data_IF_914339913062
#
_entry.id   IF_914339913062
#
_cell.length_a   1.000
_cell.length_b   1.000
_cell.length_c   1.000
_cell.angle_alpha   90.00
_cell.angle_beta   90.00
_cell.angle_gamma   90.00
#
_symmetry.space_group_name_H-M   'P 1'
#
loop_
_entity.id
_entity.type
_entity.pdbx_description
1 polymer ?
#
# COMPACT_ATOMS: atom_id res chain seq x y z
N UNK A 1 5.25 15.71 27.33
CA UNK A 1 6.55 15.51 28.03
C UNK A 1 7.25 14.29 27.29
N UNK A 2 8.21 14.01 25.97
CA UNK A 2 9.77 15.27 26.14
C UNK A 2 9.23 14.99 24.49
N UNK A 3 9.37 16.72 24.56
CA UNK A 3 9.61 17.31 23.04
C UNK A 3 10.89 17.82 23.12
N UNK A 4 11.77 17.24 24.35
CA UNK A 4 13.56 18.47 24.58
C UNK A 4 14.49 17.66 24.28
N UNK A 5 14.52 16.48 23.55
CA UNK A 5 15.46 15.68 23.71
C UNK A 5 16.24 16.00 21.94
N UNK A 6 15.84 16.68 21.09
CA UNK A 6 16.04 16.98 20.07
C UNK A 6 16.22 18.14 19.10
N UNK A 7 16.05 19.23 20.28
CA UNK A 7 16.49 20.49 19.68
C UNK A 7 17.90 21.36 20.24
N UNK A 8 18.74 21.62 19.44
CA UNK A 8 20.09 21.96 19.57
C UNK A 8 20.05 23.26 19.39
N UNK A 9 20.95 24.41 20.09
CA UNK A 9 20.99 25.77 20.37
C UNK A 9 22.69 26.01 19.15
N UNK A 10 22.47 26.55 17.87
CA UNK A 10 24.04 27.05 17.32
C UNK A 10 24.26 28.08 17.65
N UNK A 11 25.46 28.65 18.21
CA UNK A 11 25.90 29.96 18.25
C UNK A 11 26.28 30.64 16.06
N UNK A 12 26.62 31.78 16.76
CA UNK A 12 26.86 32.88 15.81
C UNK A 12 28.16 31.83 14.83
N UNK A 13 28.51 31.71 13.39
CA UNK A 13 29.54 31.04 13.00
C UNK A 13 30.08 29.38 12.76
N UNK A 14 29.02 29.09 13.72
CA UNK A 14 28.83 27.73 14.02
C UNK A 14 28.24 26.81 12.74
N UNK A 15 29.19 25.90 12.60
CA UNK A 15 28.48 24.83 11.46
C UNK A 15 27.64 23.90 11.87
N UNK A 16 27.04 23.66 11.02
CA UNK A 16 25.34 23.12 11.22
C UNK A 16 25.69 21.55 10.71
N UNK A 17 26.52 21.70 9.56
CA UNK A 17 27.28 20.74 8.59
C UNK A 17 28.28 21.25 7.48
N UNK A 18 28.97 19.77 6.94
CA UNK A 18 30.03 20.94 5.97
C UNK A 18 29.62 19.81 4.82
N UNK A 19 29.88 20.84 3.35
CA UNK A 19 29.80 20.49 1.95
C UNK A 19 30.12 18.86 1.97
N UNK A 20 29.81 17.73 1.95
CA UNK A 20 30.80 16.30 1.47
C UNK A 20 30.37 15.12 2.48
N UNK A 21 29.88 15.95 4.10
CA UNK A 21 29.47 15.24 5.65
C UNK A 21 28.43 14.13 4.94
N UNK A 22 28.65 13.18 5.67
CA UNK A 22 27.17 12.13 5.45
C UNK A 22 25.82 12.74 6.29
N UNK A 23 24.78 12.33 5.26
CA UNK A 23 23.22 13.41 5.70
C UNK A 23 23.01 12.10 6.88
N UNK A 24 23.25 12.55 8.39
CA UNK A 24 22.82 11.82 9.55
C UNK A 24 21.84 11.95 10.11
N UNK A 25 21.38 13.31 9.82
CA UNK A 25 19.77 14.19 10.10
C UNK A 25 19.96 15.36 8.95
N UNK A 26 18.56 15.83 9.36
CA UNK A 26 17.76 16.69 8.73
C UNK A 26 17.76 17.86 10.06
N UNK A 27 17.35 19.32 9.56
CA UNK A 27 16.89 20.15 10.94
C UNK A 27 16.17 21.09 10.90
N UNK A 28 15.13 21.23 11.54
CA UNK A 28 14.10 22.26 11.33
C UNK A 28 14.32 23.54 12.02
N UNK A 29 14.51 24.70 11.35
CA UNK A 29 14.65 25.96 12.23
C UNK A 29 13.55 26.77 12.84
N UNK A 30 13.30 26.71 13.90
CA UNK A 30 12.96 27.68 15.32
C UNK A 30 12.89 28.91 15.17
N UNK A 31 14.31 29.09 15.42
CA UNK A 31 14.52 30.50 15.50
C UNK A 31 15.82 30.79 14.97
N UNK A 32 16.09 31.78 14.42
CA UNK A 32 17.51 32.20 13.95
C UNK A 32 17.57 32.21 12.48
N UNK A 33 18.69 32.26 11.80
CA UNK A 33 19.08 32.24 10.31
C UNK A 33 20.12 31.32 10.31
N UNK A 34 20.31 30.66 9.08
CA UNK A 34 21.57 29.71 8.48
C UNK A 34 21.71 30.43 7.28
N UNK A 35 23.29 30.42 7.10
CA UNK A 35 23.42 30.38 5.46
C UNK A 35 24.12 29.49 5.19
N UNK A 36 23.31 29.18 3.69
CA UNK A 36 23.61 27.63 3.48
C UNK A 36 24.95 28.11 2.23
N UNK A 37 25.84 27.39 1.52
CA UNK A 37 27.11 27.83 1.30
C UNK A 37 27.82 26.78 0.35
N UNK A 38 28.54 26.94 -0.76
CA UNK A 38 29.24 25.50 -1.65
C UNK A 38 30.90 26.60 -1.45
N UNK A 39 31.63 25.53 -1.23
CA UNK A 39 32.65 25.83 -1.01
C UNK A 39 33.61 25.49 -2.96
N UNK A 40 33.98 26.09 -3.23
CA UNK A 40 34.98 25.65 -4.68
C UNK A 40 36.30 26.48 -4.58
N UNK A 41 37.28 25.58 -4.63
CA UNK A 41 38.31 26.46 -5.50
C UNK A 41 38.77 27.29 -3.84
N UNK A 42 38.38 27.60 -2.57
CA UNK A 42 38.84 28.81 -1.86
C UNK A 42 38.14 29.39 -1.41
N UNK A 43 37.08 29.83 -2.50
CA UNK A 43 35.85 31.14 -2.97
C UNK A 43 34.32 30.21 -2.29
N UNK A 44 33.76 30.75 -1.23
CA UNK A 44 32.29 30.37 -0.66
C UNK A 44 31.72 31.39 -1.25
N UNK A 45 30.41 30.89 -2.39
CA UNK A 45 29.07 31.10 -2.91
C UNK A 45 28.53 30.95 -1.60
N UNK A 46 27.31 32.28 -1.50
CA UNK A 46 26.25 31.65 -0.36
C UNK A 46 24.77 31.62 -1.83
N UNK A 47 24.62 30.19 -1.34
CA UNK A 47 23.17 29.99 -2.12
C UNK A 47 22.06 30.17 -1.73
N UNK A 48 21.45 30.52 0.05
CA UNK A 48 20.36 31.27 0.32
C UNK A 48 20.87 31.24 2.18
N UNK A 49 20.22 32.10 2.51
CA UNK A 49 19.61 31.93 3.85
C UNK A 49 18.07 31.38 4.19
N UNK A 50 18.32 31.02 5.39
CA UNK A 50 16.93 30.13 5.58
C UNK A 50 16.84 30.55 7.39
N UNK A 51 15.83 30.93 7.38
CA UNK A 51 15.02 31.46 8.66
C UNK A 51 13.86 30.19 9.16
N UNK A 52 13.40 30.99 10.31
CA UNK A 52 11.98 30.47 11.24
C UNK A 52 11.36 29.48 9.94
N UNK A 53 10.92 27.74 10.66
CA UNK A 53 9.96 27.07 9.63
C UNK A 53 10.56 26.44 8.28
N UNK A 54 11.95 27.11 7.78
CA UNK A 54 12.63 26.30 7.09
C UNK A 54 13.15 24.89 7.52
N UNK A 55 13.74 23.87 6.56
CA UNK A 55 14.61 22.39 6.82
C UNK A 55 15.73 22.90 5.61
N UNK A 56 16.80 22.12 6.50
CA UNK A 56 17.38 21.88 6.01
C UNK A 56 18.22 20.53 5.98
N UNK A 57 19.16 20.25 4.89
CA UNK A 57 20.22 18.93 4.74
C UNK A 57 19.32 17.71 4.72
N UNK A 58 17.64 18.02 3.72
CA UNK A 58 16.56 16.96 4.22
C UNK A 58 17.30 16.38 2.62
N UNK A 59 18.00 16.88 1.80
CA UNK A 59 18.52 16.47 0.50
C UNK A 59 19.16 15.18 0.71
N UNK A 60 20.49 15.21 1.67
CA UNK A 60 20.95 13.85 2.07
C UNK A 60 20.56 12.76 2.71
N UNK A 61 19.56 12.86 2.75
CA UNK A 61 18.74 12.04 3.91
C UNK A 61 17.41 11.57 2.57
N UNK A 62 17.02 12.12 1.81
CA UNK A 62 16.22 11.61 1.20
C UNK A 62 16.72 10.27 -0.28
N UNK A 63 18.10 11.04 -0.51
CA UNK A 63 18.65 10.35 -1.58
C UNK A 63 19.68 9.53 -0.67
N UNK A 64 20.10 9.80 0.44
CA UNK A 64 21.30 8.71 0.78
C UNK A 64 22.73 8.80 0.17
N UNK A 65 23.12 10.64 -0.08
CA UNK A 65 24.04 11.22 -0.91
C UNK A 65 24.60 11.82 0.47
N UNK A 66 26.13 12.37 0.14
CA UNK A 66 26.65 13.15 1.07
C UNK A 66 26.04 15.03 0.59
N UNK A 67 25.97 15.59 1.95
CA UNK A 67 25.47 17.33 1.81
C UNK A 67 25.80 17.81 0.58
N UNK A 68 25.55 18.55 -0.05
CA UNK A 68 25.36 18.89 -1.17
C UNK A 68 26.06 20.33 -1.29
N UNK A 69 25.98 20.72 0.53
CA UNK A 69 26.47 22.19 0.69
C UNK A 69 26.76 22.51 2.42
N UNK A 70 27.30 23.25 2.41
CA UNK A 70 27.68 23.84 4.12
C UNK A 70 26.76 24.81 4.41
N UNK A 71 26.36 23.84 5.82
CA UNK A 71 25.34 24.98 6.49
C UNK A 71 26.19 25.91 7.80
N UNK A 72 25.21 27.21 8.06
CA UNK A 72 26.38 27.82 9.03
C UNK A 72 25.59 28.79 9.66
N UNK A 73 25.40 29.01 11.24
CA UNK A 73 24.66 29.81 11.74
C UNK A 73 25.07 31.42 11.52
N UNK A 74 24.27 32.46 11.26
CA UNK A 74 24.94 34.02 10.78
C UNK A 74 24.25 34.66 12.36
N UNK A 75 23.17 33.95 13.03
CA UNK A 75 22.92 34.44 14.64
C UNK A 75 22.38 33.03 15.36
N UNK A 76 22.36 33.43 16.69
CA UNK A 76 22.21 31.78 17.36
C UNK A 76 20.55 31.49 17.28
N UNK A 77 21.11 30.46 16.70
CA UNK A 77 19.86 29.63 15.88
C UNK A 77 19.38 28.53 16.46
N UNK A 78 18.27 28.27 16.77
CA UNK A 78 17.56 27.02 17.26
C UNK A 78 16.63 26.24 16.82
N UNK A 79 17.45 25.28 16.31
CA UNK A 79 17.00 23.72 15.30
C UNK A 79 16.66 22.34 16.43
N UNK A 80 15.65 21.96 15.55
CA UNK A 80 15.40 20.75 16.21
C UNK A 80 15.49 19.54 14.73
N UNK A 81 16.38 18.31 15.99
CA UNK A 81 16.80 17.43 14.44
C UNK A 81 15.72 16.62 14.29
N UNK A 82 15.86 16.17 12.75
CA UNK A 82 15.04 14.88 12.42
C UNK A 82 15.89 13.79 11.81
N UNK A 83 16.16 12.91 12.46
CA UNK A 83 16.91 11.34 12.33
C UNK A 83 16.55 10.82 10.98
N UNK A 84 17.60 10.45 10.23
CA UNK A 84 17.95 9.58 8.94
C UNK A 84 16.50 8.28 9.42
N UNK A 85 16.69 7.39 10.28
CA UNK A 85 16.04 6.53 10.76
C UNK A 85 14.48 7.04 10.16
N UNK A 86 14.27 8.14 10.92
CA UNK A 86 12.81 8.54 10.85
C UNK A 86 12.47 8.65 9.73
N UNK A 87 12.67 9.33 8.74
CA UNK A 87 13.02 10.01 7.49
C UNK A 87 12.92 8.61 6.17
N UNK A 88 13.75 7.59 6.84
CA UNK A 88 14.06 6.83 5.31
C UNK A 88 12.35 5.66 6.00
N UNK A 89 11.96 5.68 7.22
CA UNK A 89 10.81 5.17 7.96
C UNK A 89 9.49 5.52 6.91
N UNK A 90 9.62 6.96 6.67
CA UNK A 90 8.52 7.36 6.46
C UNK A 90 8.47 7.58 4.75
N UNK A 91 9.36 7.58 4.26
CA UNK A 91 9.58 7.02 2.76
C UNK A 91 9.25 6.47 2.20
N UNK A 92 9.82 4.80 3.35
CA UNK A 92 9.39 3.93 2.62
C UNK A 92 8.54 3.28 2.85
N UNK A 93 7.03 4.05 3.30
CA UNK A 93 5.91 3.77 3.71
C UNK A 93 5.20 4.60 3.31
N UNK A 94 5.99 5.87 2.13
CA UNK A 94 4.84 6.41 1.33
C UNK A 94 4.56 5.25 0.14
N UNK A 95 3.46 5.92 -0.56
CA UNK A 95 3.29 5.67 -1.90
C UNK A 95 4.15 5.47 -2.78
N UNK A 96 4.43 4.54 -3.42
CA UNK A 96 5.42 4.49 -4.52
C UNK A 96 5.59 5.05 -5.22
N UNK A 97 4.44 5.90 -5.98
CA UNK A 97 4.70 7.09 -6.87
C UNK A 97 5.06 8.40 -6.24
N UNK A 98 4.76 8.30 -5.12
CA UNK A 98 5.20 9.87 -4.41
C UNK A 98 6.90 9.62 -4.19
N UNK A 99 7.23 8.76 -3.66
CA UNK A 99 8.56 8.42 -3.37
C UNK A 99 9.26 8.30 -4.77
N UNK A 100 8.33 8.04 -5.99
CA UNK A 100 9.16 8.05 -7.32
C UNK A 100 9.59 9.97 -8.08
N UNK A 101 8.70 10.76 -7.34
CA UNK A 101 8.29 11.95 -7.37
C UNK A 101 9.51 12.49 -6.84
N UNK A 102 9.68 12.22 -5.35
CA UNK A 102 9.98 12.44 -4.52
C UNK A 102 11.61 12.97 -4.60
N UNK A 103 12.39 10.80 -5.27
CA UNK A 103 13.34 11.09 -6.02
C UNK A 103 13.74 11.66 -7.02
N UNK A 104 12.96 11.85 -8.09
CA UNK A 104 12.73 12.80 -9.38
C UNK A 104 13.33 13.76 -9.30
N UNK A 105 12.48 14.70 -8.47
CA UNK A 105 12.50 15.79 -7.88
C UNK A 105 13.71 16.50 -7.66
N UNK A 106 14.19 15.21 -6.57
CA UNK A 106 15.67 15.43 -5.86
C UNK A 106 17.06 15.33 -6.74
N UNK A 107 16.57 14.47 -7.54
CA UNK A 107 17.69 14.48 -8.54
C UNK A 107 17.92 15.37 -9.73
N UNK A 108 16.71 15.99 -10.06
CA UNK A 108 16.82 17.16 -10.82
C UNK A 108 17.60 18.90 -10.26
N UNK A 109 17.32 18.83 -9.04
CA UNK A 109 17.67 19.59 -7.78
C UNK A 109 19.35 19.64 -7.75
N UNK A 110 19.80 18.16 -7.23
CA UNK A 110 20.98 17.95 -7.61
C UNK A 110 21.99 18.06 -8.47
N UNK A 111 21.43 18.18 -10.03
CA UNK A 111 21.95 18.50 -11.14
C UNK A 111 21.68 19.90 -11.47
N UNK A 112 20.89 20.44 -11.54
CA UNK A 112 20.74 22.11 -10.94
C UNK A 112 21.70 22.68 -10.14
N UNK A 113 22.27 22.36 -8.75
CA UNK A 113 23.05 22.63 -8.16
C UNK A 113 24.71 22.21 -8.70
N UNK A 114 24.51 21.19 -9.11
CA UNK A 114 25.83 20.77 -9.94
C UNK A 114 26.55 21.41 -10.83
N UNK A 115 25.33 22.14 -11.88
CA UNK A 115 25.68 23.14 -12.71
C UNK A 115 25.89 24.21 -12.80
N UNK A 116 25.26 24.70 -11.61
CA UNK A 116 25.54 25.40 -11.11
C UNK A 116 27.50 26.10 -10.36
N UNK A 117 27.57 25.31 -9.75
CA UNK A 117 28.73 25.08 -9.37
C UNK A 117 30.04 24.95 -10.32
N UNK A 118 29.80 24.25 -11.66
CA UNK A 118 30.16 24.22 -12.52
C UNK A 118 30.48 25.47 -13.85
N UNK A 119 29.30 26.09 -13.70
CA UNK A 119 29.29 27.63 -14.43
C UNK A 119 30.08 28.30 -14.04
N UNK A 120 30.42 28.10 -12.55
CA UNK A 120 31.06 29.56 -11.40
C UNK A 120 32.85 28.91 -11.12
N UNK A 121 32.62 27.87 -11.61
CA UNK A 121 33.96 27.19 -12.10
C UNK A 121 34.51 27.72 -13.01
N UNK A 122 34.13 28.12 -14.48
CA UNK A 122 34.33 28.32 -15.94
C UNK A 122 34.48 30.14 -15.58
N UNK A 123 34.01 30.95 -14.60
CA UNK A 123 34.60 31.78 -14.40
C UNK A 123 36.02 32.53 -13.57
N UNK A 124 36.67 31.09 -12.96
CA UNK A 124 37.39 31.20 -12.17
C UNK A 124 38.92 31.09 -12.99
N UNK A 125 38.64 31.25 -14.21
CA UNK A 125 39.88 31.09 -15.05
C UNK A 125 40.62 32.77 -15.78
N UNK A 126 40.27 34.20 -15.13
CA UNK A 126 40.58 35.35 -15.13
C UNK A 126 41.47 35.76 -13.62
N UNK A 127 42.81 35.70 -13.81
CA UNK A 127 43.33 36.46 -13.10
C UNK A 127 43.72 38.14 -13.94
N UNK A 128 42.91 39.03 -13.25
CA UNK A 128 43.89 40.09 -13.86
C UNK A 128 45.16 40.53 -14.16
N UNK A 129 46.09 40.03 -14.81
CA UNK A 129 47.62 40.47 -14.22
C UNK A 129 47.88 41.97 -14.08
N UNK A 130 48.48 41.78 -12.92
CA UNK A 130 48.80 43.12 -12.32
C UNK A 130 50.00 44.44 -13.12
N UNK A 131 49.51 45.70 -12.83
CA UNK A 131 50.14 46.53 -13.15
C UNK A 131 49.78 47.14 -15.03
N UNK A 132 49.37 48.17 -15.04
CA UNK A 132 50.02 49.68 -14.81
C UNK A 132 48.86 50.83 -15.34
N UNK A 133 48.98 51.85 -14.40
CA UNK A 133 47.92 53.10 -14.18
C UNK A 133 47.65 53.50 -16.42
N UNK A 134 46.89 53.93 -16.56
CA UNK A 134 46.11 54.96 -17.56
C UNK A 134 44.53 55.60 -17.04
N UNK A 135 44.35 56.68 -16.40
CA UNK A 135 43.41 57.71 -16.91
C UNK A 135 41.70 57.27 -16.84
N UNK A 136 40.94 57.88 -16.50
CA UNK A 136 39.72 58.01 -15.90
C UNK A 136 38.49 57.76 -17.19
N UNK A 137 37.65 56.70 -16.82
CA UNK A 137 36.55 57.18 -16.70
C UNK A 137 35.52 56.16 -15.65
N UNK A 138 34.78 56.72 -14.78
CA UNK A 138 33.83 55.49 -14.07
C UNK A 138 32.91 54.85 -14.84
N UNK A 139 32.78 55.49 -16.13
CA UNK A 139 31.20 54.87 -16.73
C UNK A 139 31.81 53.67 -17.77
N UNK A 140 33.20 53.06 -17.59
CA UNK A 140 33.65 52.62 -18.99
C UNK A 140 33.52 51.38 -17.86
N UNK A 141 33.97 51.14 -16.57
CA UNK A 141 34.17 50.19 -16.03
C UNK A 141 32.73 49.45 -15.53
N UNK A 142 31.84 50.38 -15.19
CA UNK A 142 30.72 49.70 -14.75
C UNK A 142 29.38 49.31 -16.00
N UNK A 143 30.35 49.34 -17.32
CA UNK A 143 29.61 49.01 -18.61
C UNK A 143 30.27 48.08 -18.17
N UNK A 144 31.19 47.69 -18.48
CA UNK A 144 32.21 46.48 -18.40
C UNK A 144 31.55 45.31 -17.42
N UNK A 145 31.53 45.77 -16.23
CA UNK A 145 30.39 44.48 -15.54
C UNK A 145 29.38 44.14 -15.51
N UNK A 146 28.42 45.23 -15.97
CA UNK A 146 27.02 45.30 -16.65
C UNK A 146 26.61 44.45 -17.85
N UNK A 147 28.04 44.41 -18.78
CA UNK A 147 27.81 43.48 -19.55
C UNK A 147 28.35 42.34 -19.40
N UNK A 148 29.59 42.08 -18.14
CA UNK A 148 29.77 40.68 -17.74
C UNK A 148 28.29 40.46 -16.75
N UNK A 149 27.90 40.88 -16.27
CA UNK A 149 26.46 40.81 -15.55
C UNK A 149 25.30 39.81 -16.51
N UNK A 150 24.84 40.77 -17.45
CA UNK A 150 24.18 40.51 -18.79
C UNK A 150 25.28 39.01 -19.41
N UNK A 151 26.03 39.04 -19.48
CA UNK A 151 26.84 37.85 -20.53
C UNK A 151 26.66 36.67 -19.80
N UNK A 152 27.10 37.08 -17.62
CA UNK A 152 26.80 35.89 -17.33
C UNK A 152 25.24 35.30 -16.65
N UNK A 153 24.22 36.13 -16.70
CA UNK A 153 23.00 35.87 -16.70
C UNK A 153 22.94 34.81 -18.27
N UNK A 154 22.89 35.35 -19.22
CA UNK A 154 22.93 34.67 -20.54
C UNK A 154 23.49 33.38 -20.31
N UNK A 155 25.11 33.17 -19.74
CA UNK A 155 25.20 31.82 -19.39
C UNK A 155 24.58 30.78 -18.60
N UNK A 156 24.05 31.59 -17.45
CA UNK A 156 23.31 31.02 -16.72
C UNK A 156 22.00 30.43 -16.93
N UNK A 157 21.37 31.04 -17.50
CA UNK A 157 19.76 30.96 -18.50
C UNK A 157 20.16 29.47 -19.41
N UNK A 158 21.07 29.51 -20.38
CA UNK A 158 21.64 28.82 -21.36
C UNK A 158 22.18 27.92 -20.51
N UNK A 159 22.36 27.31 -19.72
CA UNK A 159 23.24 26.45 -18.80
C UNK A 159 21.71 25.65 -17.64
N UNK A 160 21.11 26.93 -17.54
CA UNK A 160 19.64 26.16 -16.84
C UNK A 160 18.79 25.34 -17.97
N UNK A 161 19.17 26.10 -19.07
CA UNK A 161 18.08 25.31 -20.55
C UNK A 161 18.46 24.49 -21.43
N UNK A 162 19.77 24.42 -21.05
CA UNK A 162 19.96 22.77 -21.92
C UNK A 162 19.86 21.64 -21.11
N UNK A 163 19.30 20.67 -22.44
CA UNK A 163 19.21 19.30 -21.77
C UNK A 163 20.63 18.72 -21.28
N UNK A 164 20.47 18.22 -20.39
CA UNK A 164 22.10 17.53 -19.58
C UNK A 164 22.07 16.39 -20.82
N UNK A 165 23.16 16.71 -21.42
CA UNK A 165 24.30 15.37 -21.85
C UNK A 165 25.00 14.67 -21.07
N UNK A 166 24.45 13.12 -20.64
CA UNK A 166 25.20 12.53 -19.63
C UNK A 166 26.37 13.43 -18.72
N UNK A 167 25.70 13.41 -17.47
CA UNK A 167 26.05 13.32 -16.37
C UNK A 167 25.50 11.59 -15.99
N UNK A 168 26.32 11.21 -15.05
CA UNK A 168 26.47 9.63 -14.56
C UNK A 168 25.42 9.75 -14.21
N UNK A 169 24.98 8.37 -14.39
CA UNK A 169 23.68 7.77 -13.58
C UNK A 169 23.93 7.08 -12.58
N UNK A 170 23.46 7.81 -11.61
CA UNK A 170 23.50 7.42 -10.17
C UNK A 170 22.02 6.89 -9.66
N UNK A 171 21.99 5.63 -10.40
CA UNK A 171 20.42 4.60 -10.40
C UNK A 171 19.69 5.18 -9.61
N UNK A 172 18.63 6.35 -9.94
CA UNK A 172 17.21 5.97 -9.59
C UNK A 172 17.28 4.00 -9.60
N UNK A 173 17.05 3.65 -8.41
CA UNK A 173 17.46 2.29 -8.58
C UNK A 173 16.11 1.56 -9.83
N UNK A 174 16.54 0.99 -10.82
CA UNK A 174 15.87 0.51 -11.82
C UNK A 174 14.52 -0.32 -11.39
N UNK A 175 14.98 -1.05 -10.70
CA UNK A 175 13.52 -1.28 -9.95
C UNK A 175 12.70 -0.66 -8.93
N UNK A 176 12.47 0.62 -8.61
CA UNK A 176 11.40 1.81 -7.76
C UNK A 176 11.26 2.28 -9.13
N UNK A 177 11.83 2.27 -10.09
CA UNK A 177 10.88 2.95 -11.43
C UNK A 177 10.15 1.82 -11.91
N UNK A 178 10.98 0.99 -12.70
CA UNK A 178 9.55 -0.70 -13.28
C UNK A 178 8.60 -0.80 -11.85
N UNK A 179 8.98 -0.59 -10.55
CA UNK A 179 8.18 -1.70 -9.88
C UNK A 179 7.05 -0.42 -10.05
N UNK A 180 6.87 1.02 -9.99
CA UNK A 180 6.09 2.06 -9.84
C UNK A 180 5.44 2.17 -11.23
N UNK A 181 6.25 1.94 -12.44
CA UNK A 181 5.60 1.87 -13.59
C UNK A 181 4.66 0.49 -13.73
N UNK A 182 4.79 -0.25 -13.15
CA UNK A 182 4.17 -1.47 -13.23
C UNK A 182 2.79 -1.46 -12.55
N UNK A 183 3.03 -1.13 -11.00
CA UNK A 183 2.34 -0.82 -10.19
C UNK A 183 0.83 0.25 -11.03
N UNK A 184 0.87 1.37 -11.82
CA UNK A 184 0.36 2.54 -12.08
C UNK A 184 -0.45 1.43 -13.82
N UNK A 185 0.25 0.68 -14.42
CA UNK A 185 -0.17 -0.02 -15.25
C UNK A 185 -1.37 -0.85 -14.98
N UNK A 186 -1.08 -1.67 -14.22
CA UNK A 186 -2.18 -2.64 -13.37
C UNK A 186 -2.91 -2.10 -12.92
N UNK A 187 -3.36 -1.18 -11.76
CA UNK A 187 -3.80 0.05 -10.86
C UNK A 187 -4.93 0.24 -12.33
N UNK A 188 -4.46 0.71 -13.58
CA UNK A 188 -5.07 1.37 -14.60
C UNK A 188 -5.75 0.50 -15.16
N UNK A 189 -5.44 -0.75 -15.83
CA UNK A 189 -5.68 -2.11 -16.18
C UNK A 189 -7.08 -2.56 -15.15
N UNK A 190 -7.05 -3.33 -14.34
CA UNK A 190 -7.64 -3.47 -12.94
C UNK A 190 -8.94 -2.45 -13.29
N UNK A 191 -8.88 -1.08 -12.74
CA UNK A 191 -9.83 0.20 -13.06
C UNK A 191 -10.63 0.08 -14.17
N UNK A 192 -9.70 -0.23 -15.46
CA UNK A 192 -10.74 -0.63 -16.58
C UNK A 192 -11.44 -1.55 -16.62
N UNK A 193 -10.96 -2.81 -15.95
CA UNK A 193 -11.53 -3.77 -16.25
C UNK A 193 -12.68 -3.91 -15.53
N UNK A 194 -12.69 -3.43 -14.46
CA UNK A 194 -14.41 -3.09 -13.63
C UNK A 194 -14.90 -2.21 -14.60
N UNK A 195 -14.90 -0.72 -14.79
CA UNK A 195 -15.56 -0.43 -15.62
C UNK A 195 -16.38 -0.48 -16.93
N UNK A 196 -15.01 -2.37 -17.56
CA UNK A 196 -15.70 -3.02 -18.69
C UNK A 196 -16.46 -3.45 -18.37
N UNK A 197 -16.75 -4.19 -17.18
CA UNK A 197 -17.46 -5.31 -16.88
C UNK A 197 -16.48 -6.45 -17.33
N UNK A 198 -15.30 -6.57 -17.12
CA UNK A 198 -14.58 -7.66 -17.28
C UNK A 198 -14.55 -9.04 -16.09
N UNK A 199 -15.20 -8.02 -15.06
CA UNK A 199 -15.34 -9.55 -13.98
C UNK A 199 -16.54 -10.00 -14.07
N UNK A 200 -16.80 -11.20 -13.75
CA UNK A 200 -17.55 -12.11 -13.28
C UNK A 200 -17.51 -13.26 -12.18
N UNK A 201 -18.68 -12.93 -11.52
CA UNK A 201 -18.54 -14.12 -10.32
C UNK A 201 -18.80 -15.72 -11.06
N UNK A 202 -18.32 -16.65 -10.20
CA UNK A 202 -18.21 -18.19 -10.38
C UNK A 202 -18.77 -18.07 -9.00
N UNK A 203 -19.68 -19.61 -8.61
CA UNK A 203 -19.88 -19.76 -7.23
C UNK A 203 -19.23 -21.46 -7.52
N UNK A 204 -18.78 -21.33 -6.18
CA UNK A 204 -18.41 -22.69 -5.74
C UNK A 204 -19.96 -22.89 -4.67
N UNK A 205 -20.43 -24.70 -4.91
CA UNK A 205 -21.66 -25.43 -4.27
C UNK A 205 -20.49 -25.52 -2.49
N UNK A 206 -21.59 -25.51 -1.89
CA UNK A 206 -21.50 -26.11 -0.41
C UNK A 206 -22.56 -27.14 0.12
N UNK A 207 -22.19 -27.87 0.72
CA UNK A 207 -22.54 -29.25 0.37
C UNK A 207 -22.76 -29.53 2.01
N UNK A 208 -24.68 -30.08 2.14
CA UNK A 208 -24.41 -31.14 3.54
C UNK A 208 -23.86 -31.61 3.63
N UNK A 209 -22.81 -32.47 4.58
CA UNK A 209 -22.33 -33.49 4.30
C UNK A 209 -22.95 -35.16 4.96
N UNK A 210 -24.34 -34.96 5.39
CA UNK A 210 -24.90 -35.68 5.92
C UNK A 210 -25.85 -36.04 4.56
N UNK A 211 -26.50 -35.20 3.87
CA UNK A 211 -27.76 -35.46 2.72
C UNK A 211 -26.82 -35.32 1.79
N UNK A 212 -25.59 -34.89 1.33
CA UNK A 212 -25.11 -34.88 0.23
C UNK A 212 -25.84 -33.27 -0.71
N UNK A 213 -26.45 -32.83 -0.25
CA UNK A 213 -27.59 -31.73 -0.83
C UNK A 213 -26.37 -30.19 -0.74
N UNK A 214 -26.79 -29.58 -1.88
CA UNK A 214 -26.52 -28.18 -1.86
C UNK A 214 -27.57 -27.55 -0.85
N UNK A 215 -26.77 -26.10 -0.05
CA UNK A 215 -27.02 -25.85 0.60
C UNK A 215 -26.94 -24.04 0.76
N UNK A 216 -25.71 -23.70 -0.36
CA UNK A 216 -25.18 -22.79 -0.40
C UNK A 216 -23.92 -22.64 -1.06
N UNK A 217 -23.38 -21.60 -1.83
CA UNK A 217 -22.42 -21.46 -2.25
C UNK A 217 -21.53 -20.25 -2.27
N UNK A 218 -20.07 -20.13 -2.32
CA UNK A 218 -19.48 -19.24 -2.28
C UNK A 218 -18.79 -18.64 -3.65
N UNK A 219 -19.61 -17.27 -3.51
CA UNK A 219 -19.60 -16.17 -4.63
C UNK A 219 -17.59 -15.88 -4.97
N UNK A 220 -16.77 -16.27 -5.94
CA UNK A 220 -16.05 -16.09 -6.09
C UNK A 220 -15.31 -15.70 -7.26
N UNK A 221 -15.13 -14.18 -7.25
CA UNK A 221 -15.05 -13.23 -8.21
C UNK A 221 -13.48 -14.26 -9.21
N UNK A 222 -13.51 -13.66 -10.44
CA UNK A 222 -12.76 -14.32 -11.81
C UNK A 222 -12.82 -12.87 -12.76
N UNK A 223 -11.66 -12.79 -13.19
CA UNK A 223 -11.09 -11.95 -14.30
C UNK A 223 -11.73 -12.32 -15.69
N UNK A 224 -12.49 -12.16 -16.45
CA UNK A 224 -12.46 -12.69 -17.82
C UNK A 224 -11.94 -11.65 -18.95
N UNK A 225 -10.69 -11.93 -18.86
CA UNK A 225 -10.21 -11.00 -20.08
C UNK A 225 -10.38 -10.87 -21.08
N UNK A 226 -10.40 -10.12 -21.91
CA UNK A 226 -11.00 -9.62 -23.12
C UNK A 226 -10.23 -10.53 -24.46
N UNK A 227 -9.10 -11.19 -24.04
CA UNK A 227 -8.40 -12.75 -24.63
C UNK A 227 -9.16 -13.65 -24.71
N UNK A 228 -10.19 -13.37 -23.78
CA UNK A 228 -10.76 -14.96 -23.52
C UNK A 228 -10.40 -15.73 -22.33
N UNK A 229 -9.09 -15.66 -21.64
CA UNK A 229 -8.84 -15.73 -20.63
C UNK A 229 -9.36 -15.70 -19.51
N UNK A 230 -9.63 -16.59 -18.55
CA UNK A 230 -10.21 -16.16 -17.03
C UNK A 230 -9.35 -16.40 -16.19
N UNK A 231 -8.86 -15.23 -15.38
CA UNK A 231 -8.01 -15.58 -14.02
C UNK A 231 -8.68 -15.99 -13.00
N UNK A 232 -8.11 -16.88 -11.78
CA UNK A 232 -8.83 -16.84 -10.47
C UNK A 232 -8.42 -15.31 -9.61
N UNK A 233 -8.49 -15.43 -8.56
CA UNK A 233 -8.44 -14.16 -7.72
C UNK A 233 -7.44 -13.70 -7.39
N UNK A 234 -6.11 -15.28 -7.01
CA UNK A 234 -4.67 -15.05 -6.77
C UNK A 234 -3.91 -14.66 -7.75
N UNK A 235 -4.44 -14.28 -8.87
CA UNK A 235 -3.63 -13.58 -10.14
C UNK A 235 -3.80 -11.86 -9.94
N UNK A 236 -4.96 -11.69 -9.29
CA UNK A 236 -5.03 -10.07 -9.26
C UNK A 236 -5.32 -9.46 -7.58
N UNK A 237 -6.03 -10.00 -6.50
CA UNK A 237 -6.77 -9.72 -5.83
C UNK A 237 -5.61 -8.89 -4.54
N UNK A 238 -4.38 -9.74 -4.67
CA UNK A 238 -3.16 -8.75 -3.72
C UNK A 238 -2.77 -7.67 -4.51
N UNK A 239 -2.77 -7.37 -5.46
CA UNK A 239 -3.06 -6.10 -6.17
C UNK A 239 -4.21 -5.28 -6.11
N UNK A 240 -5.39 -5.49 -6.53
CA UNK A 240 -6.64 -4.64 -6.29
C UNK A 240 -6.34 -4.36 -4.69
N UNK A 241 -5.69 -5.16 -3.68
CA UNK A 241 -4.99 -4.38 -2.20
C UNK A 241 -4.60 -3.61 -2.32
N UNK A 242 -3.14 -3.62 -2.74
CA UNK A 242 -1.90 -2.74 -3.15
C UNK A 242 -2.29 -1.58 -3.27
N UNK A 243 -3.94 -1.41 -4.12
CA UNK A 243 -4.25 0.00 -5.54
C UNK A 243 -5.19 0.50 -4.94
N UNK A 244 -5.46 -0.39 -3.35
CA UNK A 244 -6.78 0.05 -3.08
C UNK A 244 -7.88 -0.13 -3.66
N UNK A 245 -7.94 -0.77 -4.80
CA UNK A 245 -8.95 -1.27 -5.92
C UNK A 245 -10.10 -2.15 -5.46
N UNK A 246 -9.65 -3.12 -4.29
CA UNK A 246 -10.45 -3.83 -3.46
C UNK A 246 -11.68 -3.66 -2.63
N UNK A 247 -11.77 -2.27 -2.39
CA UNK A 247 -13.18 -1.35 -1.97
C UNK A 247 -13.81 -1.43 -3.17
N UNK A 248 -13.57 -0.79 -4.10
CA UNK A 248 -14.85 -1.01 -5.54
C UNK A 248 -14.87 -2.16 -5.71
N UNK A 249 -14.16 -2.79 -6.22
CA UNK A 249 -14.48 -4.18 -6.25
C UNK A 249 -15.06 -5.04 -5.47
N UNK A 250 -14.55 -5.20 -4.20
CA UNK A 250 -15.56 -5.62 -3.00
C UNK A 250 -17.00 -5.17 -3.03
N UNK A 251 -17.34 -4.06 -3.23
CA UNK A 251 -18.56 -3.31 -3.00
C UNK A 251 -19.78 -4.15 -4.30
N UNK A 252 -18.95 -4.13 -5.85
CA UNK A 252 -19.13 -4.84 -6.91
C UNK A 252 -19.48 -6.35 -6.65
N UNK A 253 -18.59 -7.37 -6.23
CA UNK A 253 -18.83 -8.34 -5.54
C UNK A 253 -20.16 -8.38 -4.47
N UNK A 254 -20.04 -8.15 -3.61
CA UNK A 254 -21.23 -7.94 -2.93
C UNK A 254 -22.38 -7.57 -3.61
N UNK A 255 -22.94 -6.65 -4.14
CA UNK A 255 -23.79 -6.20 -5.15
C UNK A 255 -24.16 -7.70 -6.01
N UNK A 256 -23.34 -7.97 -6.85
CA UNK A 256 -23.67 -9.35 -8.36
C UNK A 256 -24.05 -10.29 -7.06
N UNK A 257 -23.53 -11.02 -5.57
CA UNK A 257 -23.69 -11.75 -5.06
C UNK A 257 -25.02 -12.21 -4.31
N UNK A 258 -25.32 -10.76 -3.81
CA UNK A 258 -26.65 -10.19 -3.31
C UNK A 258 -27.84 -10.38 -4.42
N UNK A 259 -27.96 -9.52 -5.51
CA UNK A 259 -28.77 -10.05 -6.50
C UNK A 259 -28.65 -11.36 -7.16
N UNK A 260 -27.43 -12.18 -6.91
CA UNK A 260 -28.31 -13.44 -7.38
C UNK A 260 -29.12 -14.50 -5.70
N UNK A 261 -28.18 -14.02 -4.51
CA UNK A 261 -29.31 -14.54 -3.94
C UNK A 261 -30.84 -14.61 -3.88
N UNK A 262 -30.90 -13.24 -4.25
CA UNK A 262 -32.73 -12.72 -4.48
C UNK A 262 -33.38 -13.66 -5.10
N UNK A 263 -32.33 -13.66 -6.31
CA UNK A 263 -32.67 -14.64 -7.47
C UNK A 263 -33.12 -16.04 -7.32
N UNK A 264 -31.86 -16.46 -6.14
CA UNK A 264 -32.04 -17.56 -6.14
C UNK A 264 -33.54 -18.58 -5.37
N UNK A 265 -33.94 -17.14 -4.11
CA UNK A 265 -35.06 -17.46 -3.47
C UNK A 265 -36.31 -17.01 -4.42
N UNK A 266 -36.24 -16.02 -5.14
CA UNK A 266 -37.66 -15.63 -5.72
C UNK A 266 -37.89 -16.16 -7.06
N UNK A 267 -36.76 -16.13 -7.86
CA UNK A 267 -37.36 -17.05 -9.01
C UNK A 267 -37.05 -19.22 -9.15
N UNK A 268 -35.99 -19.34 -8.38
CA UNK A 268 -35.73 -20.98 -8.21
C UNK A 268 -36.31 -21.19 -7.11
N UNK A 269 -36.75 -20.92 -6.37
CA UNK A 269 -37.01 -21.24 -5.00
C UNK A 269 -36.38 -21.94 -4.23
N UNK A 270 -35.26 -21.57 -4.13
CA UNK A 270 -33.92 -22.59 -3.64
C UNK A 270 -32.98 -21.63 -2.26
N UNK A 271 -34.05 -21.60 -1.14
CA UNK A 271 -33.20 -20.42 -0.52
C UNK A 271 -31.86 -20.68 -0.13
N UNK A 272 -30.55 -21.11 -1.18
CA UNK A 272 -29.54 -21.13 -0.82
C UNK A 272 -28.58 -20.08 0.13
N UNK A 273 -27.71 -20.21 0.99
CA UNK A 273 -26.55 -19.28 1.76
C UNK A 273 -26.17 -18.88 0.82
N UNK A 274 -25.15 -17.85 -0.07
CA UNK A 274 -24.36 -16.96 -0.23
C UNK A 274 -23.23 -16.38 0.69
N UNK A 275 -22.02 -16.87 0.48
CA UNK A 275 -21.00 -16.53 1.08
C UNK A 275 -20.01 -15.65 0.38
N UNK A 276 -19.82 -14.34 0.87
CA UNK A 276 -19.04 -13.18 0.14
C UNK A 276 -17.84 -12.65 0.79
N UNK A 277 -16.87 -13.05 0.10
CA UNK A 277 -15.31 -12.71 0.61
C UNK A 277 -15.30 -11.01 1.03
N UNK A 278 -14.64 -10.81 2.14
CA UNK A 278 -14.45 -9.60 2.37
C UNK A 278 -12.98 -9.05 2.68
N UNK A 279 -12.40 -8.30 2.12
CA UNK A 279 -10.72 -8.16 2.09
C UNK A 279 -10.65 -7.26 3.24
N UNK A 280 -9.58 -7.26 4.21
CA UNK A 280 -9.14 -6.63 5.77
C UNK A 280 -9.15 -5.05 5.25
N UNK A 281 -8.33 -4.64 3.98
CA UNK A 281 -8.92 -3.59 3.31
C UNK A 281 -9.57 -2.74 3.49
N UNK A 282 -11.00 -3.77 2.88
CA UNK A 282 -12.80 -2.81 3.39
C UNK A 282 -12.76 -2.36 4.58
N UNK A 283 -12.19 -3.07 5.73
CA UNK A 283 -12.09 -2.80 7.28
C UNK A 283 -12.45 -0.95 7.17
N UNK A 284 -11.30 -0.91 6.36
CA UNK A 284 -10.73 0.77 6.51
C UNK A 284 -11.61 1.89 6.09
N UNK A 285 -12.71 1.38 5.29
CA UNK A 285 -13.86 2.21 5.19
C UNK A 285 -14.49 2.11 5.87
N UNK A 286 -14.87 3.64 6.71
CA UNK A 286 -15.95 3.92 7.54
C UNK A 286 -17.51 3.61 6.91
N UNK A 287 -17.57 3.71 5.15
CA UNK A 287 -19.12 3.48 4.78
C UNK A 287 -19.05 2.20 4.76
N UNK A 288 -18.22 0.71 5.09
CA UNK A 288 -18.25 -0.01 4.48
C UNK A 288 -19.74 -0.93 4.91
N UNK A 289 -20.36 -0.38 6.33
CA UNK A 289 -21.03 -1.49 6.73
C UNK A 289 -22.50 -0.76 6.31
N UNK A 290 -22.90 0.44 6.46
CA UNK A 290 -23.67 1.53 5.82
C UNK A 290 -24.29 0.96 3.97
N UNK A 291 -22.78 0.81 3.41
CA UNK A 291 -22.97 0.38 2.21
C UNK A 291 -23.54 -1.16 1.70
N UNK A 292 -22.86 -1.84 2.61
CA UNK A 292 -23.26 -3.59 2.47
C UNK A 292 -24.53 -3.65 2.68
N UNK A 293 -25.38 -3.28 4.04
CA UNK A 293 -26.79 -2.89 4.59
C UNK A 293 -27.54 -2.25 2.99
N UNK A 294 -27.27 -1.23 2.66
CA UNK A 294 -27.86 -0.70 1.12
C UNK A 294 -27.52 -1.81 0.48
N UNK A 295 -27.16 -2.51 0.43
CA UNK A 295 -26.55 -3.17 -1.11
C UNK A 295 -27.29 -4.52 -0.89
N UNK A 296 -27.86 -5.12 0.07
CA UNK A 296 -28.57 -6.12 0.22
C UNK A 296 -29.87 -5.63 0.62
N UNK A 297 -30.74 -4.38 0.62
CA UNK A 297 -31.86 -4.15 0.89
C UNK A 297 -31.73 -3.78 -0.90
N UNK A 298 -31.12 -2.82 -1.09
CA UNK A 298 -31.65 -2.75 -3.07
C UNK A 298 -31.63 -4.11 -3.89
N UNK A 299 -30.76 -4.83 -3.37
CA UNK A 299 -31.09 -6.07 -4.20
C UNK A 299 -32.17 -7.52 -3.79
N UNK A 300 -32.96 -7.10 -2.36
CA UNK A 300 -33.67 -7.80 -1.84
C UNK A 300 -33.10 -9.04 -1.60
N UNK A 301 -32.19 -9.08 -1.33
CA UNK A 301 -31.17 -10.19 -0.06
C UNK A 301 -31.84 -10.61 0.63
N UNK A 302 -32.05 -11.64 1.05
CA UNK A 302 -32.70 -12.46 2.48
C UNK A 302 -31.25 -12.31 3.54
N UNK A 303 -31.00 -11.43 3.97
CA UNK A 303 -29.86 -11.07 4.74
C UNK A 303 -29.69 -12.01 5.79
N UNK A 304 -29.84 -13.24 5.99
CA UNK A 304 -30.29 -13.97 6.80
C UNK A 304 -29.27 -15.82 5.88
N UNK A 305 -29.29 -15.15 4.91
CA UNK A 305 -28.83 -16.05 3.64
C UNK A 305 -27.58 -15.42 3.07
N UNK A 306 -27.19 -14.39 3.61
CA UNK A 306 -25.97 -13.62 3.14
C UNK A 306 -24.96 -14.15 4.32
N UNK A 307 -23.95 -14.43 3.91
CA UNK A 307 -22.70 -15.08 4.85
C UNK A 307 -21.27 -14.13 4.41
N UNK A 308 -20.88 -13.22 4.93
CA UNK A 308 -19.74 -12.62 5.08
C UNK A 308 -18.46 -13.40 5.67
N UNK A 309 -17.67 -13.69 4.64
CA UNK A 309 -16.44 -14.24 4.78
C UNK A 309 -15.02 -13.44 5.28
N UNK A 310 -14.24 -13.89 6.52
CA UNK A 310 -13.59 -12.47 7.00
C UNK A 310 -11.91 -13.56 7.13
N UNK A 311 -10.76 -13.03 7.07
CA UNK A 311 -9.50 -14.10 6.92
C UNK A 311 -9.56 -13.58 8.18
N UNK A 312 -8.46 -14.31 8.97
CA UNK A 312 -8.09 -14.71 10.68
C UNK A 312 -7.08 -13.30 10.47
N UNK A 313 -6.36 -12.74 9.35
CA UNK A 313 -5.11 -12.03 9.71
C UNK A 313 -6.15 -10.74 9.92
N UNK A 314 -7.29 -10.22 9.70
CA UNK A 314 -7.91 -9.17 9.92
C UNK A 314 -8.06 -9.39 11.44
N UNK A 315 -8.10 -10.32 12.25
CA UNK A 315 -8.74 -10.41 13.32
C UNK A 315 -7.28 -9.74 14.38
N UNK A 316 -5.98 -10.08 13.69
CA UNK A 316 -5.07 -10.00 14.71
C UNK A 316 -4.23 -8.65 14.91
N UNK A 317 -4.37 -7.95 13.41
CA UNK A 317 -4.14 -6.55 13.03
C UNK A 317 -4.83 -5.54 14.27
N UNK A 318 -5.70 -5.58 14.48
CA UNK A 318 -6.92 -4.62 14.98
C UNK A 318 -7.83 -5.19 15.85
N UNK A 319 -7.66 -6.19 16.60
CA UNK A 319 -9.23 -7.28 17.38
C UNK A 319 -10.10 -6.02 18.12
N UNK A 320 -9.78 -5.11 18.46
CA UNK A 320 -10.62 -4.17 19.04
C UNK A 320 -11.87 -3.34 18.27
N UNK A 321 -11.01 -3.05 17.21
CA UNK A 321 -11.69 -2.18 16.22
C UNK A 321 -12.40 -3.18 15.17
N UNK A 322 -11.78 -4.27 14.87
CA UNK A 322 -12.10 -5.58 14.18
C UNK A 322 -13.07 -6.11 15.03
N UNK A 323 -13.82 -6.27 16.38
CA UNK A 323 -14.72 -6.67 16.90
C UNK A 323 -15.84 -5.42 17.11
N UNK A 324 -15.24 -4.60 17.13
CA UNK A 324 -16.67 -3.11 16.79
C UNK A 324 -17.29 -3.77 15.49
N UNK A 325 -16.68 -3.53 14.11
CA UNK A 325 -17.17 -3.97 12.90
C UNK A 325 -18.06 -4.89 12.84
N UNK A 326 -17.44 -6.11 13.45
CA UNK A 326 -18.25 -7.49 12.82
C UNK A 326 -19.32 -7.49 13.63
N UNK A 327 -19.82 -6.76 14.95
CA UNK A 327 -20.52 -6.23 15.62
C UNK A 327 -21.75 -5.85 14.93
N UNK A 328 -21.62 -4.80 14.53
CA UNK A 328 -22.02 -3.61 13.37
C UNK A 328 -22.74 -4.63 12.01
N UNK A 329 -21.23 -5.19 11.77
CA UNK A 329 -22.13 -6.09 10.63
C UNK A 329 -22.99 -7.15 10.70
N UNK A 330 -22.51 -7.71 11.86
CA UNK A 330 -23.96 -8.55 12.32
C UNK A 330 -25.31 -8.36 13.07
N UNK A 331 -25.47 -7.13 12.96
CA UNK A 331 -26.84 -6.55 13.44
C UNK A 331 -27.68 -5.99 12.11
N UNK A 332 -26.81 -6.27 11.13
CA UNK A 332 -27.34 -6.26 9.49
C UNK A 332 -28.19 -7.03 9.33
N UNK A 333 -28.21 -8.39 10.11
CA UNK A 333 -28.91 -9.59 10.24
C UNK A 333 -28.12 -10.74 9.16
N UNK A 334 -26.80 -10.36 8.67
CA UNK A 334 -26.08 -11.21 7.97
C UNK A 334 -25.40 -11.89 8.86
N UNK A 335 -25.31 -13.27 8.04
CA UNK A 335 -23.92 -14.24 9.20
C UNK A 335 -22.44 -13.65 8.88
N UNK A 336 -21.55 -14.56 9.54
CA UNK A 336 -20.76 -14.21 9.69
C UNK A 336 -19.35 -15.55 9.57
N UNK A 337 -18.31 -15.80 8.76
CA UNK A 337 -17.85 -16.88 8.60
C UNK A 337 -16.21 -16.09 9.20
N UNK A 338 -15.54 -17.01 9.88
CA UNK A 338 -14.03 -16.81 9.95
C UNK A 338 -13.19 -17.81 9.05
N UNK A 339 -12.69 -17.09 7.69
CA UNK A 339 -11.84 -17.54 6.51
C UNK A 339 -10.52 -18.35 7.12
N UNK A 340 -9.74 -19.58 6.19
CA UNK A 340 -8.26 -19.55 6.44
C UNK A 340 -7.73 -20.28 7.90
N UNK A 341 -9.09 -20.62 8.96
CA UNK A 341 -8.50 -20.58 10.01
C UNK A 341 -7.62 -21.44 10.43
N UNK A 342 -6.77 -21.40 10.98
CA UNK A 342 -5.44 -22.11 11.01
C UNK A 342 -4.33 -22.53 10.66
N UNK A 343 -4.13 -21.60 9.64
CA UNK A 343 -3.14 -21.10 8.56
C UNK A 343 -1.81 -19.96 9.13
N UNK A 344 -2.48 -19.14 9.82
CA UNK A 344 -1.63 -18.20 10.46
C UNK A 344 -1.01 -17.99 11.97
N UNK A 345 -1.47 -16.95 12.62
CA UNK A 345 -1.09 -16.70 13.72
C UNK A 345 -2.48 -16.77 14.54
N UNK A 346 -2.37 -18.65 14.39
CA UNK A 346 -3.58 -19.51 15.65
C UNK A 346 -3.99 -19.13 16.87
N UNK A 347 -4.55 -17.81 17.41
CA UNK A 347 -4.33 -17.86 18.75
C UNK A 347 -5.90 -17.66 19.13
N UNK A 348 -6.65 -18.98 19.53
CA UNK A 348 -7.67 -19.22 19.74
C UNK A 348 -8.28 -18.09 20.93
N UNK A 349 -7.39 -17.90 21.47
CA UNK A 349 -7.79 -16.71 22.77
C UNK A 349 -8.42 -15.58 22.35
N UNK A 350 -8.90 -15.27 21.08
CA UNK A 350 -9.62 -14.33 20.67
C UNK A 350 -11.12 -14.80 19.99
N UNK A 351 -11.19 -15.59 19.45
CA UNK A 351 -12.50 -16.45 18.77
C UNK A 351 -13.80 -15.91 19.47
N UNK A 352 -13.72 -15.88 20.79
CA UNK A 352 -15.00 -16.17 21.61
C UNK A 352 -15.15 -14.85 21.70
N UNK A 353 -14.85 -13.70 21.39
CA UNK A 353 -15.27 -12.63 21.21
C UNK A 353 -15.71 -11.82 19.81
N UNK A 354 -15.73 -12.51 19.05
CA UNK A 354 -16.32 -12.38 18.25
C UNK A 354 -17.39 -12.94 17.37
N UNK A 355 -18.75 -11.88 16.86
CA UNK A 355 -19.69 -13.02 16.88
C UNK A 355 -19.27 -14.14 14.69
N UNK A 356 -18.84 -14.77 14.78
CA UNK A 356 -18.97 -15.39 13.95
C UNK A 356 -19.99 -16.76 14.10
N UNK A 357 -20.76 -16.92 12.90
CA UNK A 357 -21.50 -18.12 12.96
C UNK A 357 -21.10 -19.69 12.58
N UNK A 358 -19.64 -19.46 11.73
CA UNK A 358 -19.31 -20.37 10.68
C UNK A 358 -17.91 -20.81 10.98
N UNK A 359 -17.65 -21.40 11.22
CA UNK A 359 -15.52 -22.24 11.31
C UNK A 359 -15.14 -22.39 9.82
N UNK A 360 -14.43 -22.32 8.66
CA UNK A 360 -13.38 -22.36 8.16
C UNK A 360 -12.57 -23.41 7.83
N UNK A 361 -12.43 -24.41 7.80
CA UNK A 361 -11.19 -25.33 8.13
C UNK A 361 -10.87 -25.26 6.45
N UNK A 362 -9.67 -24.89 6.99
CA UNK A 362 -8.45 -24.37 5.47
C UNK A 362 -7.90 -26.33 5.00
N UNK A 363 -7.90 -26.07 3.19
CA UNK A 363 -8.04 -27.20 2.44
C UNK A 363 -6.23 -27.72 3.29
N UNK A 364 -5.70 -26.96 3.55
CA UNK A 364 -4.19 -27.44 3.83
C UNK A 364 -4.39 -28.48 5.25
N UNK A 365 -5.24 -27.98 6.40
CA UNK A 365 -5.98 -29.41 7.50
C UNK A 365 -6.39 -30.55 6.18
N UNK A 366 -7.06 -30.40 5.89
CA UNK A 366 -8.42 -31.69 4.88
C UNK A 366 -7.29 -32.47 3.81
N UNK A 367 -6.49 -31.87 3.19
CA UNK A 367 -5.90 -32.72 2.60
C UNK A 367 -4.53 -33.58 3.29
N UNK A 368 -4.26 -32.90 4.35
CA UNK A 368 -3.75 -33.73 5.37
C UNK A 368 -4.09 -34.53 6.54
N UNK A 369 -5.05 -34.29 6.63
CA UNK A 369 -6.15 -35.36 7.90
C UNK A 369 -5.27 -36.75 7.12
N UNK A 370 -5.58 -37.48 6.25
CA UNK A 370 -5.53 -39.19 5.94
C UNK A 370 -3.94 -39.62 6.20
N UNK A 371 -3.80 -38.15 5.97
CA UNK A 371 -1.78 -39.17 5.90
C UNK A 371 -1.71 -38.35 7.24
N UNK A 372 -1.31 -37.93 7.80
CA UNK A 372 -0.94 -37.45 9.20
C UNK A 372 -1.87 -37.56 10.47
N UNK A 373 -1.88 -38.61 11.27
CA UNK A 373 -2.39 -38.78 12.82
C UNK A 373 -2.94 -37.64 13.42
N UNK A 374 -1.59 -36.79 13.54
CA UNK A 374 -1.65 -34.91 13.94
C UNK A 374 -2.34 -34.41 13.42
N UNK A 375 -2.38 -34.24 12.40
CA UNK A 375 -3.47 -33.41 11.45
C UNK A 375 -4.79 -33.89 11.40
N UNK A 376 -5.45 -35.05 11.37
CA UNK A 376 -6.04 -35.61 12.07
C UNK A 376 -7.12 -35.11 13.13
N UNK A 377 -6.43 -35.10 14.05
CA UNK A 377 -6.52 -34.82 15.41
C UNK A 377 -7.06 -33.37 15.50
N UNK A 378 -5.77 -32.50 15.03
CA UNK A 378 -6.77 -31.09 14.71
C UNK A 378 -7.41 -30.46 14.17
N UNK A 379 -8.10 -31.19 12.95
CA UNK A 379 -9.74 -31.11 12.64
C UNK A 379 -10.55 -31.92 13.56
N UNK A 380 -10.02 -32.48 13.99
CA UNK A 380 -11.32 -33.09 15.39
C UNK A 380 -11.48 -31.80 16.13
N UNK A 381 -10.42 -31.81 16.63
CA UNK A 381 -10.44 -30.60 18.03
C UNK A 381 -10.81 -28.79 17.32
N UNK A 382 -10.25 -29.00 15.98
CA UNK A 382 -11.08 -27.70 15.30
C UNK A 382 -12.71 -27.66 15.57
N UNK A 383 -13.36 -28.84 14.63
CA UNK A 383 -14.57 -29.39 14.44
C UNK A 383 -15.12 -29.18 15.82
N UNK A 384 -14.70 -29.70 16.93
CA UNK A 384 -15.53 -29.85 18.57
C UNK A 384 -15.53 -28.26 19.08
N UNK A 385 -14.27 -27.74 18.79
CA UNK A 385 -14.05 -25.95 19.53
C UNK A 385 -15.42 -25.47 18.81
N UNK A 386 -15.60 -25.44 17.29
CA UNK A 386 -16.63 -24.83 16.66
C UNK A 386 -17.84 -24.76 17.43
N UNK A 387 -18.11 -26.38 17.76
CA UNK A 387 -19.25 -26.47 18.11
C UNK A 387 -19.70 -25.84 19.32
N UNK A 388 -18.64 -26.04 20.47
CA UNK A 388 -18.57 -25.71 21.75
C UNK A 388 -19.09 -24.31 21.87
N UNK A 389 -18.22 -23.05 20.73
CA UNK A 389 -18.39 -22.06 20.63
C UNK A 389 -19.49 -21.61 19.71
N UNK A 390 -20.71 -22.86 19.04
CA UNK A 390 -21.98 -22.13 18.85
C UNK A 390 -21.83 -21.96 17.34
N UNK A 391 -20.88 -22.77 16.64
CA UNK A 391 -20.55 -22.17 15.07
C UNK A 391 -20.38 -23.65 13.97
N UNK A 392 -21.40 -23.15 13.48
CA UNK A 392 -21.44 -24.52 12.55
C UNK A 392 -19.40 -24.36 11.47
N UNK A 393 -19.57 -25.50 11.10
CA UNK A 393 -18.28 -25.51 10.06
C UNK A 393 -18.40 -26.49 8.77
N UNK A 394 -17.26 -25.59 7.60
CA UNK A 394 -17.55 -25.73 6.63
C UNK A 394 -15.75 -26.39 6.11
N UNK A 395 -15.95 -27.47 5.58
CA UNK A 395 -14.43 -28.52 5.54
C UNK A 395 -14.28 -27.49 4.21
N UNK A 396 -13.28 -27.04 3.86
CA UNK A 396 -12.51 -27.07 2.56
C UNK A 396 -12.09 -27.78 2.09
N UNK A 397 -11.30 -27.96 0.37
CA UNK A 397 -10.41 -28.66 -0.70
C UNK A 397 -10.67 -29.90 -0.46
N UNK A 398 -12.13 -30.59 -0.12
CA UNK A 398 -12.09 -31.74 -0.36
C UNK A 398 -11.85 -32.49 -2.11
N UNK A 399 -11.05 -33.33 -2.37
CA UNK A 399 -11.10 -33.53 -3.42
C UNK A 399 -11.12 -35.40 -3.42
N UNK A 400 -11.77 -36.28 -2.69
CA UNK A 400 -12.25 -37.79 -2.09
C UNK A 400 -13.30 -37.65 -1.57
N UNK A 401 -13.99 -38.94 -1.42
CA UNK A 401 -14.87 -39.53 -0.73
C UNK A 401 -14.41 -39.59 0.65
N UNK A 402 -13.53 -40.31 0.82
CA UNK A 402 -12.53 -40.72 1.94
C UNK A 402 -12.89 -39.11 2.52
N UNK A 403 -11.73 -38.53 2.29
CA UNK A 403 -12.12 -36.68 2.95
C UNK A 403 -13.65 -36.87 3.76
N UNK A 404 -14.31 -36.16 3.01
CA UNK A 404 -15.55 -36.37 2.80
C UNK A 404 -16.64 -36.78 4.11
N UNK A 405 -16.39 -38.26 4.24
CA UNK A 405 -16.50 -39.64 5.20
C UNK A 405 -16.67 -39.40 6.26
N UNK A 406 -14.86 -38.86 6.32
CA UNK A 406 -13.99 -38.96 7.91
C UNK A 406 -14.57 -37.48 8.40
N UNK A 407 -15.09 -36.54 7.69
CA UNK A 407 -15.39 -35.16 7.84
C UNK A 407 -16.60 -35.10 8.43
N UNK A 408 -17.81 -35.93 8.02
CA UNK A 408 -19.25 -36.33 8.15
C UNK A 408 -18.97 -37.07 10.05
N UNK A 409 -18.02 -38.21 9.82
CA UNK A 409 -17.75 -38.65 10.76
C UNK A 409 -17.53 -37.62 11.92
N UNK A 410 -16.98 -36.35 11.97
CA UNK A 410 -16.67 -35.79 12.93
C UNK A 410 -17.83 -34.42 13.26
N UNK A 411 -18.74 -35.26 12.29
CA UNK A 411 -19.60 -34.20 12.19
C UNK A 411 -19.85 -32.65 12.16
N UNK A 412 -18.68 -32.42 11.02
CA UNK A 412 -18.93 -31.14 10.34
C UNK A 412 -20.19 -30.91 9.40
N UNK A 413 -20.87 -30.10 9.54
CA UNK A 413 -22.22 -29.64 8.75
C UNK A 413 -21.68 -29.61 7.64
N UNK A 414 -21.01 -29.00 6.69
CA UNK A 414 -20.82 -28.47 5.52
C UNK A 414 -19.36 -28.67 4.87
N UNK A 415 -19.34 -28.82 3.55
CA UNK A 415 -18.32 -29.21 3.22
C UNK A 415 -18.15 -28.72 1.46
N UNK A 416 -16.98 -28.20 0.83
CA UNK A 416 -16.12 -27.71 -0.36
C UNK A 416 -15.37 -28.16 -0.82
N UNK A 417 -15.17 -28.47 -2.03
CA UNK A 417 -14.16 -29.04 -2.48
C UNK A 417 -14.21 -29.59 -4.18
N UNK A 418 -13.39 -30.10 -4.74
CA UNK A 418 -13.64 -30.42 -6.42
C UNK A 418 -14.03 -31.89 -5.91
N UNK A 419 -14.43 -32.58 -4.90
CA UNK A 419 -14.69 -33.56 -4.88
C UNK A 419 -16.27 -33.70 -5.68
N UNK A 420 -16.58 -32.66 -5.38
CA UNK A 420 -18.09 -32.40 -5.53
C UNK A 420 -18.33 -31.34 -6.79
N UNK A 421 -17.75 -30.31 -6.60
CA UNK A 421 -17.36 -28.98 -7.74
C UNK A 421 -16.57 -28.21 -7.92
N UNK A 422 -16.32 -28.21 -9.00
CA UNK A 422 -15.35 -26.71 -9.07
C UNK A 422 -16.53 -25.40 -8.55
N UNK A 423 -15.48 -24.16 -8.28
CA UNK A 423 -16.10 -22.77 -9.02
C UNK A 423 -16.94 -22.59 -10.71
N UNK A 424 -18.26 -22.69 -10.34
CA UNK A 424 -19.06 -22.81 -11.93
C UNK A 424 -20.04 -21.69 -11.86
N UNK A 425 -20.62 -21.26 -13.09
CA UNK A 425 -21.52 -20.10 -13.68
C UNK A 425 -22.61 -20.34 -12.66
N UNK A 426 -23.31 -18.71 -13.01
CA UNK A 426 -24.61 -19.16 -12.75
C UNK A 426 -25.28 -19.66 -13.09
N UNK A 427 -25.57 -20.23 -14.47
CA UNK A 427 -26.31 -21.12 -15.49
C UNK A 427 -25.78 -22.99 -14.86
N UNK A 428 -24.34 -22.93 -14.24
CA UNK A 428 -24.40 -24.36 -14.32
C UNK A 428 -24.19 -24.66 -12.72
N UNK A 429 -24.65 -23.99 -11.94
CA UNK A 429 -24.63 -24.32 -10.70
C UNK A 429 -26.69 -24.36 -10.64
N UNK A 430 -27.18 -23.80 -10.97
CA UNK A 430 -28.83 -23.81 -11.61
C UNK A 430 -28.96 -25.01 -11.91
N UNK A 431 -27.84 -25.51 -12.19
CA UNK A 431 -28.33 -27.06 -13.11
C UNK A 431 -27.95 -28.35 -12.43
N UNK A 432 -27.08 -27.63 -11.17
CA UNK A 432 -26.68 -28.82 -10.21
C UNK A 432 -27.60 -28.78 -8.71
N UNK A 433 -28.82 -28.18 -9.05
CA UNK A 433 -29.99 -28.12 -8.41
C UNK A 433 -30.32 -28.72 -8.34
#
# INVERSE_FOLDING_TARGET
MEFLEYSTYFDPDEFLFEEGDPGECAYIIESGSVEVSLDKGGRKLVIAILGAGEVLGEMAIIDNCPRTATARAIERTKVTAIPLDYVEQKIENADPTVRLFLLLIMERYRDLLSRLSHVFEGMSTFQPEASKEVDATPTLELRNVVAQYVEMQKRINTAVNKPSSKSDKISIGESTLQDTKMLVIEEKRLKSALMKEEFRLHYQPIIELTTKKIVGCEALVRWQHPSGKLFPPSRFIAKAEETGLIINLGYWIAEQACLFQARLGNEFKQPLFVSINLSGKQFEDQLLIPTLASIMDKAGAARELIKFEITESLLVANPELASKSLHELKETGAKLAIDDFGTGYSSFSYLHRFPFDTLKVDRAFVSAMLRNKKSNQIIKTLVNLSHDLGMDVVAEGIETDREADLLEQYNAEFGQGYYFSRAVTEEELIKLL
#
